data_IF_490125652477
#
_entry.id   IF_490125652477
#
_cell.length_a   1.000
_cell.length_b   1.000
_cell.length_c   1.000
_cell.angle_alpha   90.00
_cell.angle_beta   90.00
_cell.angle_gamma   90.00
#
_symmetry.space_group_name_H-M   'P 1'
#
loop_
_entity.id
_entity.type
_entity.pdbx_description
1 polymer ?
#
# COMPACT_ATOMS: atom_id res chain seq x y z
N UNK A 1 -17.94 24.58 -54.09
CA UNK A 1 -17.01 23.30 -53.47
C UNK A 1 -16.14 24.30 -52.20
N UNK A 2 -16.60 23.80 -51.10
CA UNK A 2 -15.96 24.38 -49.86
C UNK A 2 -15.60 22.56 -49.23
N UNK A 3 -14.28 22.33 -49.10
CA UNK A 3 -13.56 21.33 -48.78
C UNK A 3 -13.70 21.70 -47.42
N UNK A 4 -13.99 20.35 -46.62
CA UNK A 4 -14.00 20.68 -45.06
C UNK A 4 -12.65 19.48 -44.39
N UNK A 5 -11.93 20.36 -43.69
CA UNK A 5 -10.89 19.37 -43.33
C UNK A 5 -11.05 19.13 -41.71
N UNK A 6 -11.15 17.60 -41.25
CA UNK A 6 -11.19 17.30 -40.24
C UNK A 6 -10.00 17.12 -40.10
N UNK A 7 -9.65 17.87 -39.09
CA UNK A 7 -8.30 17.65 -37.78
C UNK A 7 -8.29 16.89 -36.87
N UNK A 8 -8.42 15.32 -37.16
CA UNK A 8 -8.19 14.25 -35.64
C UNK A 8 -7.06 14.38 -35.63
N UNK A 9 -7.48 15.02 -34.07
CA UNK A 9 -6.47 15.37 -32.63
C UNK A 9 -6.17 13.92 -32.27
N UNK A 10 -4.84 13.88 -32.36
CA UNK A 10 -4.27 12.44 -31.88
C UNK A 10 -4.13 12.90 -29.86
N UNK A 11 -4.76 12.28 -29.26
CA UNK A 11 -4.63 12.55 -27.86
C UNK A 11 -3.29 11.70 -27.98
N UNK A 12 -2.05 12.28 -27.44
CA UNK A 12 -1.14 11.56 -27.55
C UNK A 12 -1.00 11.32 -25.50
N UNK A 13 -1.80 9.94 -24.95
CA UNK A 13 -1.70 9.50 -23.57
C UNK A 13 -0.18 9.00 -23.25
N UNK A 14 0.16 9.82 -22.80
CA UNK A 14 1.82 9.48 -22.44
C UNK A 14 1.72 8.62 -21.26
N UNK A 15 2.32 7.46 -21.88
CA UNK A 15 2.36 6.17 -20.78
C UNK A 15 3.85 6.73 -20.04
N UNK A 16 3.60 6.78 -18.63
CA UNK A 16 4.52 7.14 -17.79
C UNK A 16 4.93 5.20 -17.77
N UNK A 17 6.01 4.61 -18.10
CA UNK A 17 6.80 3.55 -17.39
C UNK A 17 7.01 4.22 -15.83
N UNK A 18 6.07 3.77 -14.86
CA UNK A 18 6.88 3.72 -13.48
C UNK A 18 7.71 2.65 -13.50
N UNK A 19 8.99 3.58 -13.07
CA UNK A 19 10.10 2.07 -12.98
C UNK A 19 9.93 1.32 -11.69
N UNK A 20 10.13 0.15 -11.78
CA UNK A 20 10.11 -0.34 -10.19
C UNK A 20 10.48 0.37 -9.14
N UNK A 21 10.50 0.03 -8.03
CA UNK A 21 10.46 0.79 -6.97
C UNK A 21 12.20 0.57 -6.77
N UNK A 22 12.99 1.81 -6.25
CA UNK A 22 14.54 1.50 -6.03
C UNK A 22 14.75 1.06 -4.61
N UNK A 23 13.51 0.71 -3.94
CA UNK A 23 13.81 0.43 -2.23
C UNK A 23 14.34 1.40 -1.46
N UNK A 24 15.04 2.58 -2.09
CA UNK A 24 16.50 3.56 -0.81
C UNK A 24 14.94 3.81 0.34
N UNK A 25 15.58 3.67 1.15
CA UNK A 25 15.16 4.35 2.51
C UNK A 25 15.19 6.18 2.40
N UNK A 26 14.20 6.80 2.58
CA UNK A 26 14.12 8.03 2.53
C UNK A 26 13.23 8.60 3.94
N UNK A 27 13.86 9.99 4.10
CA UNK A 27 13.38 10.42 5.33
C UNK A 27 11.43 10.67 4.83
N UNK A 28 10.81 10.81 6.02
CA UNK A 28 9.55 11.01 5.66
C UNK A 28 9.20 11.85 4.86
N UNK A 29 8.08 12.04 3.44
CA UNK A 29 8.13 13.57 3.01
C UNK A 29 7.34 14.47 3.63
N UNK A 30 7.50 15.82 3.30
CA UNK A 30 6.83 17.19 3.79
C UNK A 30 5.24 16.94 2.90
N UNK A 31 4.50 18.07 3.46
CA UNK A 31 3.04 17.97 2.87
C UNK A 31 2.22 16.98 3.94
N UNK A 32 1.49 16.62 3.29
CA UNK A 32 0.62 16.06 3.87
C UNK A 32 0.65 14.76 4.95
N UNK A 33 2.01 14.01 4.55
CA UNK A 33 3.26 13.31 4.99
C UNK A 33 3.89 13.50 6.53
N UNK A 34 3.73 14.97 6.41
CA UNK A 34 4.28 15.63 7.98
C UNK A 34 4.14 15.27 9.56
N UNK A 35 2.59 14.95 8.86
CA UNK A 35 2.20 14.27 11.00
C UNK A 35 2.44 12.78 11.13
N UNK A 36 3.67 11.95 10.20
CA UNK A 36 4.19 10.74 10.49
C UNK A 36 5.33 11.11 11.26
N UNK A 37 6.10 12.59 10.88
CA UNK A 37 7.70 13.15 10.97
C UNK A 37 7.98 12.93 12.66
N UNK A 38 6.85 12.63 12.82
CA UNK A 38 7.21 12.84 14.75
C UNK A 38 7.11 11.29 15.06
N UNK A 39 7.08 10.24 14.39
CA UNK A 39 6.91 8.86 15.40
C UNK A 39 8.07 8.48 14.55
N UNK A 40 7.93 8.34 12.63
CA UNK A 40 8.43 7.93 11.61
C UNK A 40 9.72 8.86 11.17
N UNK A 41 11.03 7.88 11.04
CA UNK A 41 12.25 8.85 10.58
C UNK A 41 12.56 7.80 9.28
N UNK A 42 12.03 6.37 8.89
CA UNK A 42 12.40 6.18 7.41
C UNK A 42 10.76 5.99 6.85
N UNK A 43 10.98 5.83 5.45
CA UNK A 43 9.80 6.11 4.06
C UNK A 43 10.41 5.48 3.10
N UNK A 44 9.88 4.23 2.44
CA UNK A 44 9.74 3.82 1.17
C UNK A 44 8.69 4.28 0.57
N UNK A 45 8.36 4.41 -0.81
CA UNK A 45 6.95 4.91 -1.69
C UNK A 45 6.94 3.74 -2.62
N UNK A 46 6.32 2.81 -2.50
CA UNK A 46 5.92 2.21 -3.41
C UNK A 46 4.72 2.07 -4.45
N UNK A 47 5.00 2.29 -5.96
CA UNK A 47 3.83 2.81 -6.67
C UNK A 47 2.81 3.99 -6.43
N UNK A 48 3.08 4.24 -5.08
CA UNK A 48 2.55 5.62 -4.77
C UNK A 48 1.80 5.27 -3.26
N UNK A 49 2.13 3.52 -2.52
CA UNK A 49 1.53 3.28 -1.46
C UNK A 49 2.86 3.31 -0.35
N UNK A 50 2.70 3.64 0.49
CA UNK A 50 3.41 4.48 1.65
C UNK A 50 4.26 3.17 2.45
N UNK A 51 5.31 3.18 2.99
CA UNK A 51 5.73 2.20 3.72
C UNK A 51 6.46 3.09 4.72
N UNK A 52 6.16 3.22 6.07
CA UNK A 52 6.25 4.02 7.07
C UNK A 52 7.12 3.22 8.21
N UNK A 53 8.52 3.46 8.18
CA UNK A 53 9.55 3.06 9.54
C UNK A 53 9.48 3.81 10.47
N UNK A 54 9.49 3.66 12.00
CA UNK A 54 10.16 4.57 13.22
C UNK A 54 11.33 3.95 13.27
N UNK A 55 12.12 5.22 13.69
CA UNK A 55 13.53 5.09 14.49
C UNK A 55 14.36 3.75 14.52
N UNK A 56 13.83 2.66 15.17
CA UNK A 56 14.35 1.26 15.91
C UNK A 56 13.60 0.12 14.79
N UNK A 57 13.35 0.65 13.70
CA UNK A 57 12.82 -0.36 12.71
C UNK A 57 14.10 -1.01 11.96
N UNK A 58 14.66 -1.91 11.97
CA UNK A 58 15.64 -2.43 11.48
C UNK A 58 15.59 -2.13 9.64
N UNK A 59 16.38 -1.18 8.56
CA UNK A 59 16.35 -0.95 7.12
C UNK A 59 15.83 -1.95 6.13
N UNK A 60 16.20 -3.21 6.35
CA UNK A 60 16.33 -4.89 5.89
C UNK A 60 15.18 -4.99 6.00
N UNK A 61 14.24 -4.71 7.02
CA UNK A 61 12.99 -5.25 7.55
C UNK A 61 11.76 -4.62 6.99
N UNK A 62 12.37 -2.90 7.22
CA UNK A 62 11.29 -1.74 6.06
C UNK A 62 11.54 -2.62 4.51
N UNK A 63 12.30 -2.38 4.35
CA UNK A 63 12.61 -3.32 2.64
C UNK A 63 12.14 -3.95 2.54
N UNK A 64 12.04 -5.20 3.19
CA UNK A 64 11.39 -6.19 2.82
C UNK A 64 9.83 -5.82 2.86
N UNK A 65 9.48 -5.42 3.97
CA UNK A 65 7.84 -4.92 3.70
C UNK A 65 7.77 -4.38 1.89
N UNK A 66 8.68 -3.40 2.22
CA UNK A 66 8.35 -2.47 0.95
C UNK A 66 8.54 -3.51 -0.11
N UNK A 67 9.25 -4.13 -0.55
CA UNK A 67 9.54 -5.78 -1.70
C UNK A 67 8.01 -6.70 -1.92
N UNK A 68 7.86 -6.80 -0.86
CA UNK A 68 6.54 -7.63 -0.43
C UNK A 68 5.32 -7.14 -1.27
N UNK A 69 5.36 -5.71 -0.57
CA UNK A 69 4.17 -5.12 -1.34
C UNK A 69 4.09 -4.69 -3.01
N UNK A 70 5.64 -4.36 -2.92
CA UNK A 70 5.60 -4.05 -4.61
C UNK A 70 5.73 -5.53 -5.61
N UNK A 71 5.93 -7.11 -5.05
CA UNK A 71 5.85 -8.27 -5.14
C UNK A 71 4.18 -8.36 -5.30
N UNK A 72 3.01 -8.33 -4.15
CA UNK A 72 2.00 -8.73 -4.56
C UNK A 72 1.25 -7.35 -5.30
N UNK A 73 2.02 -6.55 -5.51
CA UNK A 73 1.01 -5.18 -6.84
C UNK A 73 1.64 -5.13 -8.09
N UNK A 74 2.41 -5.49 -8.42
CA UNK A 74 3.22 -5.88 -9.72
C UNK A 74 4.20 -7.35 -10.21
N UNK A 75 3.21 -8.28 -9.10
CA UNK A 75 3.73 -9.87 -10.06
C UNK A 75 4.51 -10.28 -11.27
N UNK A 76 4.40 -9.61 -12.01
CA UNK A 76 4.95 -10.01 -13.37
C UNK A 76 6.54 -9.33 -13.45
N UNK A 77 6.83 -7.98 -12.66
CA UNK A 77 7.50 -7.09 -12.42
C UNK A 77 8.20 -6.90 -13.69
N UNK A 78 6.91 -6.39 -14.45
CA UNK A 78 7.13 -5.42 -15.15
C UNK A 78 6.91 -3.85 -15.04
N UNK A 79 7.24 -3.16 -14.10
CA UNK A 79 7.13 -2.09 -13.32
C UNK A 79 5.48 -1.16 -13.36
N UNK A 80 4.95 -2.22 -13.50
CA UNK A 80 3.02 -1.67 -13.21
C UNK A 80 2.36 -2.55 -12.72
N UNK A 81 1.81 -1.78 -11.67
CA UNK A 81 0.67 -2.60 -11.17
C UNK A 81 -0.23 -3.28 -11.67
N UNK A 82 -0.47 -4.82 -11.52
CA UNK A 82 -1.20 -5.59 -12.60
C UNK A 82 -2.94 -5.73 -12.35
N UNK A 83 -3.13 -4.70 -11.20
CA UNK A 83 -4.43 -4.55 -11.06
C UNK A 83 -4.89 -3.12 -11.09
N UNK A 84 -4.76 -2.14 -11.66
CA UNK A 84 -4.92 -0.50 -11.94
C UNK A 84 -6.12 -0.43 -11.02
N UNK A 85 -7.15 -0.80 -10.81
CA UNK A 85 -8.15 -0.80 -10.06
C UNK A 85 -8.11 -0.34 -8.49
N UNK A 86 -7.34 -1.75 -8.43
CA UNK A 86 -6.89 -2.02 -7.12
C UNK A 86 -6.11 -0.91 -6.41
N UNK A 87 -5.11 -0.64 -7.55
CA UNK A 87 -3.71 0.29 -7.40
C UNK A 87 -4.28 1.56 -6.77
N UNK A 88 -5.35 1.96 -8.09
CA UNK A 88 -6.07 3.65 -7.73
C UNK A 88 -6.86 3.44 -6.07
N UNK A 89 -7.23 2.65 -6.16
CA UNK A 89 -8.15 2.59 -4.76
C UNK A 89 -6.69 2.78 -3.15
N UNK A 90 -6.00 2.27 -3.53
CA UNK A 90 -4.89 2.46 -2.44
C UNK A 90 -3.91 3.71 -2.68
N UNK A 91 -3.74 3.63 -3.37
CA UNK A 91 -3.22 5.65 -3.56
C UNK A 91 -3.96 6.47 -3.46
N UNK A 92 -5.19 6.43 -3.44
CA UNK A 92 -6.72 7.38 -3.34
C UNK A 92 -7.15 7.43 -1.70
N UNK A 93 -6.86 6.80 -1.46
CA UNK A 93 -6.90 6.26 -0.11
C UNK A 93 -5.70 6.56 0.92
N UNK A 94 -4.68 7.11 0.40
CA UNK A 94 -3.55 7.10 0.98
C UNK A 94 -3.27 5.92 1.84
N UNK A 95 -3.30 4.88 1.35
CA UNK A 95 -2.83 3.04 2.00
C UNK A 95 -1.44 3.35 2.53
N UNK A 96 -0.95 2.85 3.83
CA UNK A 96 0.43 3.06 4.71
C UNK A 96 0.71 1.83 5.42
N UNK A 97 1.66 1.04 4.89
CA UNK A 97 2.36 0.16 6.07
C UNK A 97 2.83 1.34 7.12
N UNK A 98 2.54 1.13 8.70
CA UNK A 98 3.42 1.30 9.55
C UNK A 98 4.06 0.02 10.37
N UNK A 99 5.66 0.30 10.20
CA UNK A 99 6.52 -0.75 10.62
C UNK A 99 7.05 0.05 11.69
N UNK A 100 6.77 -0.88 12.97
CA UNK A 100 7.38 -0.42 13.85
C UNK A 100 8.22 -2.40 14.33
N UNK A 101 9.09 -1.53 15.48
CA UNK A 101 10.18 -3.06 16.11
C UNK A 101 9.01 -3.71 16.79
N UNK A 102 7.88 -3.93 17.20
CA UNK A 102 6.97 -4.14 18.50
C UNK A 102 5.61 -3.95 18.29
N UNK A 103 4.77 -4.62 18.44
CA UNK A 103 3.57 -4.27 19.07
C UNK A 103 2.89 -3.62 20.27
N UNK A 104 3.94 -3.51 20.77
CA UNK A 104 3.91 -2.29 22.33
C UNK A 104 4.02 -1.36 21.57
N UNK A 105 5.15 -1.36 20.21
CA UNK A 105 5.79 0.21 19.87
C UNK A 105 4.63 0.60 19.06
N UNK A 106 4.00 -0.09 18.53
CA UNK A 106 2.64 0.15 17.84
C UNK A 106 1.69 1.19 18.06
N UNK A 107 1.02 0.97 19.39
CA UNK A 107 -0.02 0.58 20.80
C UNK A 107 0.31 2.38 21.05
N UNK A 108 1.45 2.94 20.99
CA UNK A 108 2.24 3.80 21.28
C UNK A 108 2.35 4.83 19.94
N UNK A 109 1.66 4.91 18.86
CA UNK A 109 1.94 5.61 17.86
C UNK A 109 0.72 6.64 18.24
N UNK A 110 0.38 7.79 17.65
CA UNK A 110 -0.35 8.99 17.51
C UNK A 110 -1.51 8.57 16.33
N UNK A 111 -2.41 7.13 16.77
CA UNK A 111 -3.19 6.72 15.49
C UNK A 111 -4.16 8.06 15.25
N UNK A 112 -4.59 9.13 16.92
CA UNK A 112 -5.85 10.30 16.63
C UNK A 112 -5.55 11.17 15.78
N UNK A 113 -4.21 11.69 15.87
CA UNK A 113 -3.21 12.28 15.27
C UNK A 113 -3.11 12.28 13.72
N UNK A 114 -3.04 10.74 13.59
CA UNK A 114 -3.01 10.34 11.81
C UNK A 114 -4.39 10.45 11.62
N UNK A 115 -5.48 9.90 11.94
CA UNK A 115 -6.46 9.57 11.29
C UNK A 115 -7.49 11.15 11.45
N UNK A 116 -7.04 12.44 12.29
CA UNK A 116 -7.70 13.65 12.24
C UNK A 116 -6.63 14.81 11.22
N UNK A 117 -5.93 13.62 10.69
CA UNK A 117 -5.27 14.41 9.55
C UNK A 117 -5.45 13.49 8.19
N UNK A 118 -6.46 12.71 8.44
CA UNK A 118 -7.33 12.37 7.09
C UNK A 118 -6.41 10.86 6.69
N UNK A 119 -5.63 10.17 7.70
CA UNK A 119 -4.82 8.76 6.89
C UNK A 119 -5.67 7.71 7.75
N UNK A 120 -6.68 7.15 7.43
CA UNK A 120 -7.67 6.26 7.54
C UNK A 120 -7.30 4.18 6.98
N UNK A 121 -6.13 4.20 6.02
CA UNK A 121 -5.83 3.34 5.58
C UNK A 121 -4.53 2.55 6.32
N UNK A 122 -4.72 2.44 7.24
CA UNK A 122 -3.04 2.09 7.99
C UNK A 122 -3.14 0.38 8.07
N UNK A 123 -2.12 -0.48 7.61
CA UNK A 123 -2.22 -1.42 8.33
C UNK A 123 -0.51 -1.54 9.36
N UNK A 124 -0.43 -2.27 10.09
CA UNK A 124 0.64 -2.49 11.39
C UNK A 124 1.31 -3.78 11.00
N UNK A 125 2.58 -3.59 11.12
CA UNK A 125 3.49 -4.22 10.88
C UNK A 125 4.40 -4.39 12.03
N UNK A 126 5.38 -5.52 12.13
CA UNK A 126 6.17 -5.73 13.78
C UNK A 126 7.26 -6.38 13.05
N UNK A 127 8.49 -5.90 13.41
CA UNK A 127 9.62 -5.65 12.91
C UNK A 127 10.23 -7.26 13.33
N UNK A 128 10.29 -7.69 15.06
CA UNK A 128 9.96 -8.86 15.34
C UNK A 128 9.54 -9.87 14.46
N UNK A 129 8.21 -9.98 13.85
CA UNK A 129 7.94 -11.04 12.93
C UNK A 129 7.60 -11.15 11.20
N UNK A 130 8.76 -9.97 10.71
CA UNK A 130 9.28 -9.68 9.98
C UNK A 130 10.69 -10.71 9.29
N UNK A 131 10.48 -11.83 8.71
CA UNK A 131 10.97 -12.68 8.85
C UNK A 131 11.87 -13.24 7.08
N UNK A 132 12.08 -12.47 6.94
CA UNK A 132 12.51 -12.72 5.53
C UNK A 132 14.19 -14.01 5.51
N UNK A 133 13.42 -15.02 4.52
CA UNK A 133 14.54 -16.25 4.36
C UNK A 133 14.45 -16.95 5.84
N UNK A 134 13.91 -16.31 7.00
CA UNK A 134 13.69 -16.63 8.25
C UNK A 134 13.13 -18.65 7.94
N UNK A 135 13.50 -19.18 8.98
CA UNK A 135 12.81 -20.29 9.50
C UNK A 135 11.23 -20.33 10.38
N UNK A 136 10.57 -19.46 10.53
CA UNK A 136 9.29 -19.07 11.06
C UNK A 136 8.79 -17.92 10.00
N UNK A 137 7.34 -18.15 10.13
CA UNK A 137 6.48 -17.63 9.44
C UNK A 137 6.54 -16.10 9.06
N UNK A 138 6.53 -15.44 8.19
CA UNK A 138 6.73 -13.68 7.83
C UNK A 138 5.47 -13.41 7.97
N UNK A 139 5.24 -12.55 9.13
CA UNK A 139 3.77 -11.93 8.56
C UNK A 139 3.62 -11.04 8.07
N UNK A 140 5.07 -10.68 7.40
CA UNK A 140 4.77 -9.65 5.65
C UNK A 140 3.92 -10.15 4.84
N UNK A 141 3.99 -11.39 4.89
CA UNK A 141 3.13 -11.83 3.37
C UNK A 141 1.59 -11.50 4.24
N UNK A 142 1.05 -11.91 5.02
CA UNK A 142 -0.07 -11.86 5.66
C UNK A 142 -0.52 -9.72 5.70
N UNK A 143 0.25 -9.15 6.58
CA UNK A 143 -0.41 -7.94 6.42
C UNK A 143 -0.06 -7.37 5.44
N UNK A 144 0.94 -7.33 4.77
CA UNK A 144 0.84 -6.19 3.12
C UNK A 144 -0.67 -7.07 2.51
N UNK A 145 -1.15 -8.52 2.20
CA UNK A 145 -2.20 -8.99 2.11
C UNK A 145 -3.27 -8.39 2.28
N UNK A 146 -3.36 -7.87 3.54
CA UNK A 146 -4.35 -7.47 4.43
C UNK A 146 -4.59 -5.97 4.35
N UNK A 147 -3.43 -5.09 3.78
CA UNK A 147 -3.43 -3.79 3.62
C UNK A 147 -4.55 -3.99 1.67
N UNK A 148 -3.51 -5.21 1.10
CA UNK A 148 -4.42 -4.96 -0.25
C UNK A 148 -5.90 -5.17 -0.95
N UNK A 149 -5.92 -5.93 0.27
CA UNK A 149 -7.28 -6.57 0.23
C UNK A 149 -8.38 -5.89 0.64
N UNK A 150 -8.31 -5.26 1.85
CA UNK A 150 -8.98 -4.20 2.86
C UNK A 150 -9.07 -2.59 2.52
N UNK A 151 -7.91 -2.57 1.84
CA UNK A 151 -7.66 -1.08 1.44
C UNK A 151 -8.61 -0.99 -0.26
N UNK A 152 -7.38 -2.25 -1.10
CA UNK A 152 -7.78 -1.83 -2.33
C UNK A 152 -9.00 -2.50 -2.53
N UNK A 153 -9.02 -4.17 -2.78
CA UNK A 153 -10.20 -5.16 -3.44
C UNK A 153 -11.17 -4.82 -2.80
N UNK A 154 -11.29 -4.61 -1.42
CA UNK A 154 -12.78 -4.58 -1.16
C UNK A 154 -13.07 -2.84 -1.31
N UNK A 155 -12.17 -2.28 -1.59
CA UNK A 155 -13.11 -0.46 -1.83
C UNK A 155 -13.21 -1.02 -3.27
N UNK A 156 -12.16 -1.40 -4.57
CA UNK A 156 -12.28 -1.81 -6.33
C UNK A 156 -13.27 -2.46 -6.06
N UNK A 157 -14.17 -3.25 -5.17
CA UNK A 157 -14.83 -4.51 -6.24
C UNK A 157 -16.52 -4.61 -5.12
N UNK A 158 -16.80 -3.34 -3.91
CA UNK A 158 -17.04 -3.42 -2.85
C UNK A 158 -18.40 -4.40 -2.91
N UNK A 159 -19.28 -4.89 -3.95
CA UNK A 159 -20.11 -5.93 -4.23
C UNK A 159 -19.65 -7.26 -3.89
N UNK A 160 -18.31 -7.78 -4.16
CA UNK A 160 -17.77 -9.17 -4.26
C UNK A 160 -16.86 -9.23 -3.20
N UNK A 161 -16.10 -8.22 -2.56
CA UNK A 161 -14.94 -7.85 -1.98
C UNK A 161 -15.14 -7.69 -0.40
N UNK A 162 -16.15 -6.63 -0.41
CA UNK A 162 -15.94 -5.46 0.47
C UNK A 162 -16.69 -6.21 1.56
N UNK A 163 -16.04 -5.92 2.90
CA UNK A 163 -16.22 -6.72 4.22
C UNK A 163 -17.58 -6.08 4.76
N UNK A 164 -18.85 -6.50 4.58
CA UNK A 164 -20.19 -6.23 5.06
C UNK A 164 -20.99 -7.92 4.50
N UNK A 165 -21.85 -8.15 5.32
CA UNK A 165 -22.55 -8.96 5.21
C UNK A 165 -23.23 -9.33 4.14
N UNK A 166 -23.59 -9.90 3.24
CA UNK A 166 -24.39 -9.66 1.62
C UNK A 166 -22.97 -9.53 0.08
N UNK A 167 -22.26 -9.31 1.12
CA UNK A 167 -21.01 -9.86 -0.29
C UNK A 167 -20.73 -11.15 -0.62
N UNK A 168 -20.00 -11.37 -2.11
CA UNK A 168 -19.68 -12.26 -2.29
C UNK A 168 -19.17 -13.12 -1.52
N UNK A 169 -17.98 -12.58 -0.98
CA UNK A 169 -17.19 -13.14 0.22
C UNK A 169 -17.20 -13.25 1.21
N UNK A 170 -18.78 -12.65 1.79
CA UNK A 170 -19.15 -12.78 3.27
C UNK A 170 -19.84 -13.95 2.85
N UNK A 171 -20.48 -14.27 1.95
CA UNK A 171 -21.10 -15.69 1.47
C UNK A 171 -20.36 -16.89 1.73
N UNK A 172 -19.38 -16.81 0.98
CA UNK A 172 -18.24 -17.99 0.82
C UNK A 172 -17.99 -18.31 2.23
N UNK A 173 -17.38 -17.14 2.92
CA UNK A 173 -16.96 -17.65 4.42
C UNK A 173 -18.35 -18.28 5.18
N UNK A 174 -19.17 -17.81 5.27
CA UNK A 174 -20.55 -18.22 6.08
C UNK A 174 -20.44 -19.37 5.69
N UNK A 175 -20.75 -20.22 4.35
CA UNK A 175 -20.36 -21.12 3.86
C UNK A 175 -19.22 -22.41 4.86
N UNK A 176 -18.29 -21.83 4.16
CA UNK A 176 -16.68 -22.59 4.76
C UNK A 176 -16.73 -22.75 6.67
N UNK A 177 -18.12 -21.82 7.28
CA UNK A 177 -17.40 -22.34 8.70
C UNK A 177 -18.71 -23.11 9.44
#
# INVERSE_FOLDING_TARGET
MRKLIYSAAFLFVSSVLMAAPDFKITPVPDGKFRVFKKQFSQHINVYGVRVFGTEKTPPVKLQHVAIVLAEYLDNNEDGRPDNPTVHAELVRRDAFMAVTETERAMERLDHEGFQNAGFHAGQGQFATETNPGGRRFDATLEEVLHLITHVGYANAYPKTFGERPGTELAKCLDRAR
#
